data_IF_560108415505
#
_entry.id   IF_560108415505
#
_cell.length_a   1.000
_cell.length_b   1.000
_cell.length_c   1.000
_cell.angle_alpha   90.00
_cell.angle_beta   90.00
_cell.angle_gamma   90.00
#
_symmetry.space_group_name_H-M   'P 1'
#
loop_
_entity.id
_entity.type
_entity.pdbx_description
1 polymer ?
#
# COMPACT_ATOMS: atom_id res chain seq x y z
N UNK A 1 12.02 -34.24 -40.64
CA UNK A 1 11.76 -34.50 -39.48
C UNK A 1 11.88 -33.55 -38.73
N UNK A 2 11.57 -32.66 -38.87
CA UNK A 2 11.39 -31.42 -38.32
C UNK A 2 10.85 -30.99 -36.42
N UNK A 3 11.58 -31.32 -35.26
CA UNK A 3 11.11 -31.30 -33.93
C UNK A 3 10.47 -29.77 -33.11
N UNK A 4 9.36 -29.92 -33.33
CA UNK A 4 8.83 -28.51 -32.72
C UNK A 4 8.57 -28.99 -31.36
N UNK A 5 9.61 -28.55 -30.31
CA UNK A 5 9.34 -28.85 -28.90
C UNK A 5 7.94 -27.71 -28.77
N UNK A 6 6.61 -27.77 -28.12
CA UNK A 6 5.84 -26.90 -27.87
C UNK A 6 6.02 -26.81 -26.46
N UNK A 7 6.62 -25.60 -25.92
CA UNK A 7 6.78 -25.20 -24.49
C UNK A 7 5.14 -25.21 -23.87
N UNK A 8 5.01 -25.91 -22.87
CA UNK A 8 3.81 -26.06 -22.21
C UNK A 8 4.36 -25.45 -20.86
N UNK A 9 3.99 -23.56 -21.62
CA UNK A 9 4.18 -22.72 -20.83
C UNK A 9 2.58 -22.77 -19.74
N UNK A 10 2.47 -23.33 -18.81
CA UNK A 10 1.46 -23.21 -17.60
C UNK A 10 1.40 -22.00 -16.96
N UNK A 11 1.23 -21.12 -17.10
CA UNK A 11 0.85 -19.87 -16.92
C UNK A 11 0.04 -20.18 -15.97
N UNK A 12 -0.22 -20.32 -14.99
CA UNK A 12 -1.37 -20.28 -13.92
C UNK A 12 -1.33 -18.45 -13.06
N UNK A 13 -1.79 -18.16 -14.40
CA UNK A 13 -2.59 -16.39 -13.76
C UNK A 13 -3.14 -17.02 -12.50
N UNK A 14 -2.90 -16.80 -11.17
CA UNK A 14 -3.33 -16.65 -10.26
C UNK A 14 -4.76 -15.71 -10.32
N UNK A 15 -5.71 -16.34 -10.55
CA UNK A 15 -6.98 -15.98 -10.16
C UNK A 15 -7.62 -15.75 -8.95
N UNK A 16 -6.41 -15.11 -8.00
CA UNK A 16 -6.85 -14.50 -7.12
C UNK A 16 -7.97 -12.94 -7.16
N UNK A 17 -9.58 -13.50 -6.96
CA UNK A 17 -10.52 -12.86 -6.78
C UNK A 17 -9.84 -11.99 -5.55
N UNK A 18 -9.37 -10.53 -6.14
CA UNK A 18 -9.23 -9.32 -5.37
C UNK A 18 -10.70 -8.94 -4.69
N UNK A 19 -10.60 -9.08 -3.52
CA UNK A 19 -12.36 -8.21 -2.73
C UNK A 19 -12.72 -7.15 -3.39
N UNK A 20 -13.51 -7.65 -4.18
CA UNK A 20 -14.55 -6.54 -5.26
C UNK A 20 -14.73 -5.09 -4.42
N UNK A 21 -13.24 -4.49 -4.76
CA UNK A 21 -13.26 -2.71 -4.32
C UNK A 21 -14.71 -1.96 -4.57
N UNK A 22 -15.03 -1.83 -3.40
CA UNK A 22 -16.12 -1.22 -3.25
C UNK A 22 -16.14 0.72 -4.00
N UNK A 23 -15.12 0.82 -4.61
CA UNK A 23 -14.62 2.17 -5.30
C UNK A 23 -15.35 1.63 -6.63
N UNK A 24 -15.31 0.83 -7.57
CA UNK A 24 -16.05 0.41 -9.09
C UNK A 24 -17.68 1.24 -9.05
N UNK A 25 -17.93 0.43 -8.24
CA UNK A 25 -19.69 0.77 -7.59
C UNK A 25 -20.06 1.83 -7.37
N UNK A 26 -19.02 3.15 -6.50
CA UNK A 26 -19.57 4.35 -5.67
C UNK A 26 -19.25 4.91 -6.97
N UNK A 27 -18.54 4.75 -7.99
CA UNK A 27 -17.72 5.51 -9.00
C UNK A 27 -19.23 5.42 -10.04
N UNK A 28 -19.85 4.31 -10.33
CA UNK A 28 -20.83 3.99 -11.22
C UNK A 28 -22.18 4.95 -11.13
N UNK A 29 -22.18 5.16 -8.53
CA UNK A 29 -23.35 5.59 -8.81
C UNK A 29 -23.02 7.41 -8.77
N UNK A 30 -21.70 7.58 -8.98
CA UNK A 30 -21.42 9.12 -8.45
C UNK A 30 -21.74 9.09 -10.12
N UNK A 31 -21.19 8.54 -11.02
CA UNK A 31 -21.87 8.86 -12.70
C UNK A 31 -23.38 8.93 -13.23
N UNK A 32 -24.08 8.44 -12.54
CA UNK A 32 -25.23 8.22 -12.60
C UNK A 32 -25.89 9.48 -12.46
N UNK A 33 -25.60 9.69 -10.90
CA UNK A 33 -25.47 10.81 -10.40
C UNK A 33 -25.44 12.00 -10.98
N UNK A 34 -23.90 12.15 -11.24
CA UNK A 34 -23.78 13.02 -12.23
C UNK A 34 -24.71 13.86 -13.88
N UNK A 35 -24.89 12.78 -14.60
CA UNK A 35 -25.39 12.35 -15.82
C UNK A 35 -27.47 12.86 -15.00
N UNK A 36 -27.78 12.43 -13.93
CA UNK A 36 -29.62 12.94 -13.69
C UNK A 36 -28.91 14.18 -13.69
N UNK A 37 -27.97 14.85 -12.66
CA UNK A 37 -28.09 16.32 -12.21
C UNK A 37 -28.13 17.42 -14.07
N UNK A 38 -27.24 16.70 -14.58
CA UNK A 38 -26.83 17.56 -15.93
C UNK A 38 -28.33 17.47 -17.13
N UNK A 39 -29.16 16.78 -16.98
CA UNK A 39 -30.72 16.62 -17.27
C UNK A 39 -31.43 17.30 -16.78
N UNK A 40 -31.54 17.30 -15.90
CA UNK A 40 -32.91 17.87 -14.95
C UNK A 40 -32.16 19.48 -14.86
N UNK A 41 -30.79 19.76 -15.03
CA UNK A 41 -30.04 21.34 -15.80
C UNK A 41 -30.85 21.41 -17.07
N UNK A 42 -30.39 20.47 -17.81
CA UNK A 42 -30.81 20.98 -19.31
C UNK A 42 -32.71 21.33 -19.77
N UNK A 43 -33.05 20.93 -18.48
CA UNK A 43 -35.31 20.41 -18.59
C UNK A 43 -35.13 21.97 -18.19
N UNK A 44 -34.40 22.06 -17.14
CA UNK A 44 -34.59 23.81 -16.24
C UNK A 44 -33.86 25.11 -17.28
N UNK A 45 -33.61 24.34 -18.15
CA UNK A 45 -32.51 25.45 -18.99
C UNK A 45 -33.02 25.46 -20.20
N UNK A 46 -33.63 24.95 -20.58
CA UNK A 46 -34.35 24.64 -21.87
C UNK A 46 -35.75 25.05 -22.27
N UNK A 47 -35.96 25.95 -21.28
CA UNK A 47 -37.29 26.46 -21.33
C UNK A 47 -38.74 25.59 -20.88
N UNK A 48 -38.80 24.35 -21.09
CA UNK A 48 -39.23 23.57 -20.12
C UNK A 48 -39.50 23.61 -18.70
N UNK A 49 -39.68 24.72 -18.61
CA UNK A 49 -40.33 25.58 -17.15
C UNK A 49 -41.86 25.29 -17.28
N UNK A 50 -42.21 24.16 -16.38
CA UNK A 50 -43.65 23.67 -16.80
C UNK A 50 -44.36 24.69 -15.64
N UNK A 51 -44.38 25.92 -15.72
CA UNK A 51 -44.19 26.94 -15.04
C UNK A 51 -45.05 28.32 -15.76
N UNK A 52 -45.41 28.30 -16.90
CA UNK A 52 -45.91 29.10 -17.38
C UNK A 52 -47.66 29.03 -17.06
N UNK A 53 -48.16 27.82 -15.93
CA UNK A 53 -48.91 27.75 -15.37
C UNK A 53 -49.09 26.87 -14.17
N UNK A 54 -49.18 27.92 -13.13
CA UNK A 54 -49.26 27.61 -11.92
C UNK A 54 -48.83 26.16 -10.98
N UNK A 55 -47.78 26.17 -9.78
CA UNK A 55 -47.99 25.78 -8.61
C UNK A 55 -47.81 24.36 -8.43
N UNK A 56 -47.97 23.36 -9.67
CA UNK A 56 -47.95 22.58 -9.66
C UNK A 56 -46.91 21.25 -10.22
N UNK A 57 -45.70 21.63 -10.55
CA UNK A 57 -44.65 20.68 -10.92
C UNK A 57 -43.41 21.02 -9.79
N UNK A 58 -43.63 21.53 -8.73
CA UNK A 58 -42.74 21.99 -7.49
C UNK A 58 -42.40 20.70 -7.02
N UNK A 59 -43.39 19.51 -6.58
CA UNK A 59 -43.25 18.82 -6.17
C UNK A 59 -42.71 17.32 -6.44
N UNK A 60 -43.09 17.52 -7.32
CA UNK A 60 -41.99 16.61 -8.81
C UNK A 60 -40.31 16.49 -8.71
N UNK A 61 -39.95 18.10 -9.06
CA UNK A 61 -38.78 18.81 -8.67
C UNK A 61 -38.18 18.04 -7.50
N UNK A 62 -38.49 18.92 -6.13
CA UNK A 62 -38.41 18.22 -4.71
C UNK A 62 -38.22 16.89 -4.54
N UNK A 63 -39.21 15.97 -5.34
CA UNK A 63 -39.19 14.78 -4.91
C UNK A 63 -37.38 13.91 -5.53
N UNK A 64 -37.72 14.89 -6.86
CA UNK A 64 -36.20 14.11 -7.37
C UNK A 64 -34.91 14.52 -6.52
N UNK A 65 -35.28 15.80 -6.47
CA UNK A 65 -34.04 16.27 -5.97
C UNK A 65 -33.66 15.67 -4.21
N UNK A 66 -34.75 15.15 -3.52
CA UNK A 66 -34.56 14.69 -2.23
C UNK A 66 -34.16 13.53 -2.41
N UNK A 67 -34.23 12.64 -3.95
CA UNK A 67 -33.63 11.05 -4.21
C UNK A 67 -32.38 11.76 -3.99
N UNK A 68 -32.25 12.42 -5.05
CA UNK A 68 -30.55 12.79 -5.79
C UNK A 68 -29.56 12.73 -4.19
N UNK A 69 -30.33 14.27 -3.01
CA UNK A 69 -29.16 14.12 -2.09
C UNK A 69 -29.35 12.70 -1.22
N UNK A 70 -30.51 11.65 -1.11
CA UNK A 70 -30.63 10.29 -0.68
C UNK A 70 -29.28 9.68 -1.15
N UNK A 71 -29.45 9.29 -2.59
CA UNK A 71 -28.31 8.71 -3.18
C UNK A 71 -26.89 9.49 -2.73
N UNK A 72 -26.29 10.70 -2.59
CA UNK A 72 -25.33 11.64 -2.56
C UNK A 72 -25.07 10.63 -1.01
N UNK A 73 -26.12 10.82 0.17
CA UNK A 73 -25.56 10.21 0.92
C UNK A 73 -25.23 9.13 1.23
N UNK A 74 -25.82 8.07 0.76
CA UNK A 74 -25.30 6.42 0.17
C UNK A 74 -24.39 6.81 -0.17
N UNK A 75 -23.40 7.23 -1.21
CA UNK A 75 -22.25 7.40 -1.55
C UNK A 75 -21.23 7.96 -0.65
N UNK A 76 -21.82 8.80 0.44
CA UNK A 76 -21.18 9.07 1.54
C UNK A 76 -20.88 8.24 2.38
N UNK A 77 -21.59 7.43 3.10
CA UNK A 77 -21.64 6.11 3.90
C UNK A 77 -20.93 4.98 3.37
N UNK A 78 -21.53 4.64 1.83
CA UNK A 78 -20.03 3.84 1.31
C UNK A 78 -18.78 4.39 1.14
N UNK A 79 -18.36 5.40 0.93
CA UNK A 79 -16.91 6.21 1.14
C UNK A 79 -16.26 5.59 2.84
N UNK A 80 -17.30 6.35 3.52
CA UNK A 80 -17.04 5.90 5.08
C UNK A 80 -16.44 4.75 5.42
N UNK A 81 -17.41 3.84 4.88
CA UNK A 81 -17.40 2.45 5.06
C UNK A 81 -16.15 2.43 4.61
N UNK A 82 -15.51 2.21 3.39
CA UNK A 82 -14.41 1.85 2.62
C UNK A 82 -13.33 2.22 3.21
N UNK A 83 -13.46 3.71 3.60
CA UNK A 83 -12.26 4.11 4.27
C UNK A 83 -11.82 3.18 5.75
N UNK A 84 -12.75 3.35 6.43
CA UNK A 84 -12.72 2.39 7.61
C UNK A 84 -12.18 1.03 7.28
N UNK A 85 -12.16 0.56 6.48
CA UNK A 85 -11.83 -0.74 6.02
C UNK A 85 -10.34 -0.92 5.83
N UNK A 86 -10.34 0.02 4.59
CA UNK A 86 -8.98 0.31 4.46
C UNK A 86 -7.75 0.93 5.70
N UNK A 87 -8.37 1.46 6.84
CA UNK A 87 -7.73 1.87 7.66
C UNK A 87 -7.53 0.44 8.72
N UNK A 88 -8.22 -0.12 8.81
CA UNK A 88 -8.57 -1.36 9.36
C UNK A 88 -7.39 -2.53 8.93
N UNK A 89 -6.79 -2.41 7.78
CA UNK A 89 -6.16 -3.16 6.61
C UNK A 89 -4.68 -2.27 6.74
N UNK A 90 -4.55 -1.44 7.77
CA UNK A 90 -3.13 -0.98 7.96
C UNK A 90 -2.41 -0.20 6.75
N UNK A 91 -3.54 0.21 5.50
CA UNK A 91 -3.23 0.87 4.71
C UNK A 91 -3.86 2.67 4.38
N UNK A 92 -3.33 3.30 5.95
CA UNK A 92 -3.42 4.85 5.99
C UNK A 92 -5.06 4.93 5.59
N UNK A 93 -5.61 4.41 5.03
CA UNK A 93 -7.07 4.82 4.67
C UNK A 93 -7.21 5.75 2.82
N UNK A 94 -8.28 6.47 2.61
CA UNK A 94 -8.25 7.01 1.54
C UNK A 94 -7.59 8.19 1.93
N UNK A 95 -6.49 8.97 1.22
CA UNK A 95 -5.91 9.80 1.81
C UNK A 95 -6.48 11.33 1.94
N UNK A 96 -7.18 11.99 0.74
CA UNK A 96 -7.80 13.00 0.38
C UNK A 96 -9.47 12.68 1.17
N UNK A 97 -9.72 11.97 1.82
CA UNK A 97 -11.07 10.92 1.79
C UNK A 97 -11.75 12.40 2.86
N UNK A 98 -11.72 13.26 3.62
CA UNK A 98 -11.72 14.48 4.38
C UNK A 98 -12.49 15.42 3.78
N UNK A 99 -11.53 15.80 2.56
CA UNK A 99 -12.19 16.50 1.20
C UNK A 99 -13.00 16.39 1.12
N UNK A 100 -13.01 15.13 0.06
CA UNK A 100 -14.24 14.19 -0.52
C UNK A 100 -15.57 14.29 0.32
N UNK A 101 -15.42 13.96 1.38
CA UNK A 101 -17.16 13.68 2.32
C UNK A 101 -17.11 15.24 2.55
N UNK A 102 -16.55 16.54 2.63
CA UNK A 102 -17.02 18.02 2.40
C UNK A 102 -17.66 18.01 1.36
N UNK A 103 -17.03 17.97 0.24
CA UNK A 103 -17.53 18.00 -0.99
C UNK A 103 -18.56 17.97 -0.82
N UNK A 104 -18.84 16.31 -1.11
CA UNK A 104 -19.93 15.64 -0.76
C UNK A 104 -21.39 16.33 0.12
N UNK A 105 -20.89 16.46 1.57
CA UNK A 105 -21.93 17.68 1.96
C UNK A 105 -22.31 18.71 1.52
N UNK A 106 -21.57 19.74 0.60
CA UNK A 106 -21.72 20.64 0.41
C UNK A 106 -22.71 20.61 -0.72
N UNK A 107 -22.64 19.54 -1.55
CA UNK A 107 -23.50 19.43 -2.98
C UNK A 107 -24.82 18.67 -2.09
N UNK A 108 -24.52 17.92 -0.82
CA UNK A 108 -26.09 17.52 -0.49
C UNK A 108 -27.10 18.43 0.01
N UNK A 109 -25.98 19.67 0.65
CA UNK A 109 -26.69 21.24 0.78
C UNK A 109 -27.55 21.70 -0.10
N UNK A 110 -26.56 21.61 -1.02
CA UNK A 110 -27.02 22.80 -2.16
C UNK A 110 -28.38 21.92 -2.90
N UNK A 111 -28.71 20.22 -3.03
CA UNK A 111 -29.69 19.68 -3.03
C UNK A 111 -30.81 20.41 -2.37
N UNK A 112 -30.59 20.17 -1.10
CA UNK A 112 -31.89 20.12 -0.29
C UNK A 112 -32.38 21.36 -0.37
N UNK A 113 -31.58 22.48 -0.80
CA UNK A 113 -32.12 23.75 -0.69
C UNK A 113 -32.64 24.14 -1.94
N UNK A 114 -32.49 23.51 -2.84
CA UNK A 114 -32.97 23.31 -4.43
C UNK A 114 -32.09 24.50 -5.01
N UNK A 115 -30.71 24.90 -4.53
CA UNK A 115 -29.63 25.37 -5.18
C UNK A 115 -28.87 24.94 -6.48
N UNK A 116 -29.01 24.60 -7.58
CA UNK A 116 -28.13 23.99 -8.43
C UNK A 116 -27.63 25.11 -9.10
N UNK A 117 -26.20 25.84 -8.60
CA UNK A 117 -25.84 26.78 -9.23
C UNK A 117 -24.50 26.27 -10.05
N UNK A 118 -23.97 27.04 -11.27
CA UNK A 118 -22.50 26.28 -11.69
C UNK A 118 -21.73 25.77 -10.44
N UNK A 119 -21.62 26.53 -9.54
CA UNK A 119 -20.60 25.98 -8.22
C UNK A 119 -20.96 24.55 -7.94
N UNK A 120 -22.38 24.28 -7.46
CA UNK A 120 -22.38 22.92 -7.63
C UNK A 120 -22.05 21.83 -8.59
N UNK A 121 -22.16 22.56 -9.83
CA UNK A 121 -22.04 21.45 -11.19
C UNK A 121 -20.45 21.36 -11.25
N UNK A 122 -19.25 22.05 -11.09
CA UNK A 122 -17.75 22.17 -10.95
C UNK A 122 -17.47 21.40 -9.50
N UNK A 123 -18.12 21.53 -8.46
CA UNK A 123 -17.88 20.26 -7.05
C UNK A 123 -18.53 18.95 -7.70
N UNK A 124 -19.46 18.63 -8.42
CA UNK A 124 -19.84 17.19 -9.30
C UNK A 124 -18.46 17.02 -9.65
N UNK A 125 -17.87 17.52 -10.64
CA UNK A 125 -16.92 17.25 -11.38
C UNK A 125 -15.61 16.70 -10.85
N UNK A 126 -15.38 17.81 -9.42
CA UNK A 126 -14.34 17.64 -8.82
C UNK A 126 -14.37 16.50 -8.16
N UNK A 127 -15.70 15.84 -7.35
CA UNK A 127 -16.37 14.80 -6.46
C UNK A 127 -15.71 13.78 -7.05
N UNK A 128 -15.97 13.51 -8.82
CA UNK A 128 -15.76 12.81 -9.78
C UNK A 128 -14.15 12.67 -9.76
N UNK A 129 -13.26 12.97 -10.10
CA UNK A 129 -12.21 13.43 -9.98
C UNK A 129 -11.32 13.08 -9.27
N UNK A 130 -11.78 13.58 -7.79
CA UNK A 130 -11.20 12.67 -6.70
C UNK A 130 -11.38 11.41 -6.16
N UNK A 131 -12.28 10.80 -6.67
CA UNK A 131 -12.82 9.12 -6.40
C UNK A 131 -11.92 8.94 -7.44
N UNK A 132 -11.70 9.38 -8.72
CA UNK A 132 -10.99 8.60 -9.81
C UNK A 132 -9.21 8.06 -9.26
N UNK A 133 -8.78 9.62 -9.01
CA UNK A 133 -7.80 9.40 -8.19
C UNK A 133 -7.69 8.56 -6.93
N UNK A 134 -8.20 8.62 -6.28
CA UNK A 134 -8.73 7.47 -4.94
C UNK A 134 -8.73 6.04 -5.41
N UNK A 135 -9.05 5.77 -6.46
CA UNK A 135 -9.70 4.56 -7.14
C UNK A 135 -8.13 4.06 -7.85
N UNK A 136 -7.31 5.01 -8.54
CA UNK A 136 -6.06 4.48 -8.84
C UNK A 136 -4.93 4.39 -7.87
N UNK A 137 -4.74 5.53 -6.73
CA UNK A 137 -4.19 5.05 -5.62
C UNK A 137 -4.23 3.33 -4.56
N UNK A 138 -5.48 2.97 -4.78
CA UNK A 138 -6.05 1.79 -4.26
C UNK A 138 -5.40 0.83 -5.47
N UNK A 139 -5.74 0.82 -6.33
CA UNK A 139 -4.81 -0.01 -7.48
C UNK A 139 -3.48 0.10 -7.52
N UNK A 140 -2.86 0.76 -7.74
CA UNK A 140 -1.12 1.22 -7.34
C UNK A 140 -0.71 0.72 -6.22
N UNK A 141 -1.37 0.86 -4.88
CA UNK A 141 -1.42 -0.10 -3.54
C UNK A 141 -1.34 -1.52 -3.99
N UNK A 142 -2.35 -1.86 -4.25
CA UNK A 142 -2.69 -3.55 -4.63
C UNK A 142 -1.64 -3.75 -5.34
N UNK A 143 -0.95 -2.92 -6.40
CA UNK A 143 0.22 -3.53 -7.46
C UNK A 143 1.53 -3.61 -6.63
N UNK A 144 1.88 -2.70 -5.49
CA UNK A 144 2.60 -2.55 -4.77
C UNK A 144 3.18 -4.08 -4.01
N UNK A 145 1.99 -3.99 -3.56
CA UNK A 145 2.08 -5.47 -2.18
C UNK A 145 2.41 -6.34 -3.21
N UNK A 146 2.02 -6.81 -4.69
CA UNK A 146 2.21 -7.60 -5.14
C UNK A 146 3.52 -8.01 -6.16
N UNK A 147 4.10 -6.80 -5.45
CA UNK A 147 5.74 -6.42 -6.56
C UNK A 147 6.76 -6.03 -5.57
N UNK A 148 6.61 -6.80 -4.12
CA UNK A 148 7.94 -7.15 -3.19
C UNK A 148 9.10 -8.08 -3.97
N UNK A 149 10.03 -7.31 -4.82
CA UNK A 149 10.95 -8.35 -5.45
C UNK A 149 12.15 -8.56 -3.99
N UNK A 150 12.06 -10.00 -3.29
CA UNK A 150 13.46 -10.12 -2.34
C UNK A 150 14.58 -9.78 -3.12
N UNK A 151 15.73 -8.76 -3.48
CA UNK A 151 17.16 -9.02 -3.46
C UNK A 151 17.43 -10.36 -3.07
N UNK A 152 18.33 -10.98 -3.61
CA UNK A 152 18.86 -11.88 -3.45
C UNK A 152 20.17 -11.54 -1.96
N UNK A 153 20.05 -11.54 -1.09
CA UNK A 153 21.35 -11.90 0.47
C UNK A 153 22.00 -12.06 -0.13
N UNK A 154 23.45 -11.21 0.17
CA UNK A 154 24.52 -11.96 -0.69
C UNK A 154 25.27 -12.62 0.79
N UNK A 155 25.40 -13.51 1.38
CA UNK A 155 25.80 -13.81 2.14
C UNK A 155 27.07 -14.28 2.26
N UNK A 156 28.07 -13.33 2.89
CA UNK A 156 29.42 -13.63 2.89
C UNK A 156 30.00 -14.78 3.53
N UNK A 157 29.74 -15.50 3.50
CA UNK A 157 30.58 -16.97 4.19
C UNK A 157 31.92 -16.37 4.51
N UNK A 158 32.73 -16.31 5.57
CA UNK A 158 33.84 -16.19 6.02
C UNK A 158 34.10 -17.46 6.56
N UNK A 159 35.19 -18.24 5.98
CA UNK A 159 36.04 -19.59 7.17
C UNK A 159 36.37 -19.14 8.17
N UNK A 160 35.86 -19.15 9.39
CA UNK A 160 36.59 -18.49 10.60
C UNK A 160 37.98 -19.14 11.01
N UNK A 161 38.60 -20.56 9.95
CA UNK A 161 39.86 -21.08 10.07
C UNK A 161 40.93 -19.61 9.31
N UNK A 162 40.67 -19.00 8.73
CA UNK A 162 41.64 -17.91 8.00
C UNK A 162 42.50 -17.30 9.12
N UNK A 163 41.78 -17.21 10.40
CA UNK A 163 42.32 -16.33 11.55
C UNK A 163 42.88 -17.39 12.79
N UNK A 164 42.92 -18.68 13.15
CA UNK A 164 43.55 -19.65 13.63
C UNK A 164 44.95 -19.86 13.72
N UNK A 165 45.55 -19.68 12.29
CA UNK A 165 47.37 -19.63 12.03
C UNK A 165 47.57 -18.70 13.39
N UNK A 166 47.34 -17.75 13.83
CA UNK A 166 48.02 -16.60 14.47
C UNK A 166 48.12 -17.34 16.13
N UNK A 167 46.79 -17.64 16.33
CA UNK A 167 46.88 -18.17 17.51
C UNK A 167 47.46 -19.05 17.66
N UNK A 168 47.29 -20.32 16.99
CA UNK A 168 48.55 -21.71 17.44
C UNK A 168 49.78 -21.00 17.13
N UNK A 169 50.53 -20.35 16.35
CA UNK A 169 52.32 -19.92 16.35
C UNK A 169 52.66 -19.62 17.33
N UNK A 170 51.61 -18.61 18.40
CA UNK A 170 51.85 -17.31 19.75
C UNK A 170 51.95 -19.05 20.36
N UNK A 171 51.31 -19.66 20.68
CA UNK A 171 51.08 -21.14 21.64
C UNK A 171 52.29 -21.66 21.53
N UNK A 172 52.81 -21.96 19.79
CA UNK A 172 53.09 -22.77 20.17
C UNK A 172 55.07 -22.79 19.97
N UNK A 173 55.01 -21.15 20.15
CA UNK A 173 56.28 -20.35 20.59
C UNK A 173 56.65 -20.35 22.30
N UNK A 174 55.60 -20.00 22.58
CA UNK A 174 55.77 -20.54 24.23
C UNK A 174 55.59 -21.96 24.62
N UNK A 175 55.42 -22.93 24.06
CA UNK A 175 55.51 -24.27 24.30
C UNK A 175 56.81 -24.74 24.40
N UNK A 176 57.51 -23.82 23.37
CA UNK A 176 58.60 -24.16 22.97
C UNK A 176 59.76 -23.97 24.05
N UNK A 177 59.20 -21.96 24.54
CA UNK A 177 60.15 -21.57 25.93
C UNK A 177 59.84 -22.35 26.94
N UNK A 178 58.77 -23.21 27.05
CA UNK A 178 58.51 -24.17 28.48
C UNK A 178 59.47 -25.66 27.85
N UNK A 179 59.48 -26.05 27.27
CA UNK A 179 59.54 -27.27 26.89
C UNK A 179 61.54 -27.20 26.73
N UNK A 180 61.78 -28.25 27.60
CA UNK A 180 62.95 -28.31 27.63
C UNK A 180 63.83 -30.20 26.89
N UNK A 181 64.41 -29.38 25.57
CA UNK A 181 64.61 -30.58 24.75
C UNK A 181 65.17 -31.98 25.27
N UNK A 182 64.78 -33.37 25.17
CA UNK A 182 64.63 -34.68 25.85
C UNK A 182 66.55 -35.09 25.45
N UNK A 183 66.97 -34.28 24.39
CA UNK A 183 68.25 -34.59 23.78
C UNK A 183 69.48 -34.21 24.62
N UNK A 184 69.13 -33.46 25.86
CA UNK A 184 69.71 -33.04 26.81
C UNK A 184 70.88 -33.44 27.79
N UNK A 185 71.63 -33.59 28.48
CA UNK A 185 72.25 -34.10 29.44
C UNK A 185 71.62 -33.19 30.69
N UNK A 186 71.44 -34.30 31.88
CA UNK A 186 70.91 -33.83 33.02
C UNK A 186 71.29 -32.12 33.54
N UNK A 187 73.00 -32.43 33.43
CA UNK A 187 73.57 -31.49 33.72
C UNK A 187 72.64 -29.74 33.17
N UNK A 188 72.75 -29.53 31.74
CA UNK A 188 72.35 -28.26 31.39
C UNK A 188 70.57 -28.52 31.36
N UNK A 189 70.09 -29.64 31.53
CA UNK A 189 68.94 -29.69 31.85
C UNK A 189 68.34 -28.69 33.00
N UNK A 190 69.11 -29.15 34.17
CA UNK A 190 69.21 -28.05 35.84
C UNK A 190 69.50 -26.56 35.15
N UNK A 191 70.23 -26.18 34.40
CA UNK A 191 71.10 -25.13 34.22
C UNK A 191 69.75 -24.33 33.27
N UNK A 192 69.28 -24.98 32.58
CA UNK A 192 67.72 -24.26 31.64
C UNK A 192 67.08 -24.35 32.45
N UNK A 193 66.83 -25.26 32.96
CA UNK A 193 65.84 -24.67 34.23
C UNK A 193 65.99 -23.67 35.24
N UNK A 194 66.83 -23.39 35.57
CA UNK A 194 67.23 -22.57 36.55
C UNK A 194 67.52 -21.02 35.65
N UNK A 195 67.71 -21.14 34.78
CA UNK A 195 67.64 -19.71 33.11
C UNK A 195 66.34 -19.13 33.29
N UNK A 196 64.87 -20.11 33.23
CA UNK A 196 64.52 -19.61 32.22
C UNK A 196 63.15 -19.63 33.62
N UNK A 197 63.53 -20.16 35.01
CA UNK A 197 62.65 -20.38 36.44
C UNK A 197 61.33 -21.08 35.50
N UNK A 198 61.83 -22.13 35.15
CA UNK A 198 60.47 -23.05 34.57
C UNK A 198 59.96 -23.71 35.83
N UNK A 199 60.02 -24.21 37.00
CA UNK A 199 60.03 -24.57 38.06
C UNK A 199 60.12 -23.14 39.36
N UNK A 200 58.75 -22.38 39.37
CA UNK A 200 58.85 -22.32 40.69
C UNK A 200 57.42 -23.05 41.09
N UNK A 201 57.12 -23.73 41.61
CA UNK A 201 56.52 -24.48 42.63
C UNK A 201 54.82 -24.95 41.91
#
# INVERSE_FOLDING_TARGET
MQNNMTGSGSCSKPGGSSPKSGMPDIKQMQKQLSEQMKKMIKELQGGNIPGSQGKKNNKGLAKDLAKMSAEQNAIKEKLKKLNDQQKKQGNGGLGDIKNLLKDLENNEYDLLNKNITRETILRQEQIMNKLLKAENAMRERDLEEKRKSNQGKSYFYRNPQDFTPYKSFKLKEQEELKTIPSSFNLYYKRRISEYFNIFDE
#
